data_IF_608388647331
#
_entry.id   IF_608388647331
#
_cell.length_a   1.000
_cell.length_b   1.000
_cell.length_c   1.000
_cell.angle_alpha   90.00
_cell.angle_beta   90.00
_cell.angle_gamma   90.00
#
_symmetry.space_group_name_H-M   'P 1'
#
loop_
_entity.id
_entity.type
_entity.pdbx_description
1 polymer ?
#
# COMPACT_ATOMS: atom_id res chain seq x y z
N UNK A 1 11.49 1.26 -25.26
CA UNK A 1 10.64 0.91 -23.96
C UNK A 1 11.04 1.42 -22.52
N UNK A 2 10.26 2.69 -22.06
CA UNK A 2 11.22 3.67 -20.74
C UNK A 2 11.24 2.24 -19.92
N UNK A 3 12.61 2.25 -19.65
CA UNK A 3 12.82 1.32 -17.79
C UNK A 3 11.60 1.81 -16.88
N UNK A 4 11.00 2.50 -16.54
CA UNK A 4 10.48 3.43 -15.83
C UNK A 4 8.69 2.67 -16.14
N UNK A 5 8.33 2.28 -17.01
CA UNK A 5 6.72 2.01 -17.44
C UNK A 5 6.72 0.58 -17.74
N UNK A 6 8.18 0.24 -17.69
CA UNK A 6 8.05 -1.31 -17.24
C UNK A 6 8.34 -1.71 -16.09
N UNK A 7 9.14 -0.49 -14.91
CA UNK A 7 9.22 -0.90 -13.88
C UNK A 7 8.18 -0.53 -12.85
N UNK A 8 6.50 0.00 -13.44
CA UNK A 8 5.76 0.31 -13.21
C UNK A 8 4.63 -0.93 -13.55
N UNK A 9 4.33 -1.39 -14.88
CA UNK A 9 4.01 -2.36 -15.58
C UNK A 9 4.44 -3.82 -14.53
N UNK A 10 5.84 -3.66 -14.77
CA UNK A 10 6.40 -5.09 -13.45
C UNK A 10 5.76 -4.96 -11.99
N UNK A 11 5.84 -3.80 -11.34
CA UNK A 11 5.44 -3.67 -10.25
C UNK A 11 3.92 -3.84 -10.05
N UNK A 12 3.10 -3.56 -11.23
CA UNK A 12 1.58 -3.79 -11.27
C UNK A 12 1.50 -5.08 -11.60
N UNK A 13 2.39 -6.10 -12.49
CA UNK A 13 1.71 -7.11 -12.46
C UNK A 13 2.40 -8.15 -11.60
N UNK A 14 3.43 -7.93 -11.08
CA UNK A 14 3.95 -8.45 -9.37
C UNK A 14 2.64 -8.44 -8.16
N UNK A 15 2.46 -7.30 -8.54
CA UNK A 15 1.32 -7.30 -7.35
C UNK A 15 -0.56 -7.62 -7.59
N UNK A 16 -0.40 -8.52 -8.83
CA UNK A 16 -1.55 -9.17 -9.19
C UNK A 16 -1.51 -10.51 -8.33
N UNK A 17 -2.64 -10.83 -8.16
CA UNK A 17 -2.71 -11.86 -7.31
C UNK A 17 -2.60 -13.18 -8.16
N UNK A 18 -2.12 -12.72 -9.17
CA UNK A 18 -2.40 -14.13 -10.10
C UNK A 18 -0.53 -14.73 -10.50
N UNK A 19 0.00 -13.52 -10.17
CA UNK A 19 1.39 -13.33 -10.52
C UNK A 19 2.30 -14.64 -10.19
N UNK A 20 2.27 -14.52 -8.50
CA UNK A 20 2.96 -15.89 -7.92
C UNK A 20 2.53 -17.01 -7.88
N UNK A 21 0.96 -17.51 -8.59
CA UNK A 21 0.46 -18.64 -8.84
C UNK A 21 0.65 -19.19 -9.79
N UNK A 22 0.67 -18.30 -10.82
CA UNK A 22 0.98 -18.93 -12.24
C UNK A 22 2.70 -19.04 -12.32
N UNK A 23 3.36 -18.30 -11.90
CA UNK A 23 4.65 -18.55 -11.60
C UNK A 23 5.01 -19.92 -11.00
N UNK A 24 4.35 -20.50 -9.85
CA UNK A 24 5.09 -21.88 -9.52
C UNK A 24 3.77 -22.63 -10.31
N UNK A 25 2.85 -22.53 -10.67
CA UNK A 25 2.04 -23.71 -12.02
C UNK A 25 3.05 -23.39 -13.39
N UNK A 26 3.73 -22.93 -13.43
CA UNK A 26 4.19 -22.72 -14.45
C UNK A 26 6.05 -23.41 -13.90
N UNK A 27 6.40 -23.45 -12.91
CA UNK A 27 7.24 -24.33 -12.11
C UNK A 27 7.00 -25.24 -12.00
N UNK A 28 5.96 -25.61 -11.59
CA UNK A 28 5.48 -27.29 -12.08
C UNK A 28 5.25 -27.75 -12.69
N UNK A 29 5.11 -27.42 -14.16
CA UNK A 29 5.15 -27.91 -15.85
C UNK A 29 6.84 -28.14 -15.99
N UNK A 30 7.34 -27.02 -15.39
CA UNK A 30 8.93 -27.69 -15.76
C UNK A 30 9.58 -28.09 -15.30
N UNK A 31 9.15 -28.30 -13.95
CA UNK A 31 9.97 -29.34 -12.95
C UNK A 31 9.09 -30.87 -13.13
N UNK A 32 8.25 -31.05 -14.06
CA UNK A 32 6.92 -32.25 -14.41
C UNK A 32 8.21 -32.70 -15.65
N UNK A 33 8.19 -31.56 -16.39
CA UNK A 33 9.23 -31.97 -17.78
C UNK A 33 10.72 -32.92 -17.52
N UNK A 34 11.13 -31.59 -16.48
CA UNK A 34 12.87 -31.97 -16.18
C UNK A 34 12.38 -33.81 -15.47
N UNK A 35 11.97 -34.16 -14.16
CA UNK A 35 12.15 -35.04 -13.96
C UNK A 35 11.64 -36.34 -14.45
N UNK A 36 10.66 -36.29 -15.09
CA UNK A 36 10.42 -37.11 -16.28
C UNK A 36 11.36 -37.29 -17.30
N UNK A 37 11.83 -36.27 -17.72
CA UNK A 37 12.92 -36.25 -18.83
C UNK A 37 14.31 -37.23 -17.90
N UNK A 38 14.52 -36.56 -16.64
CA UNK A 38 15.68 -37.27 -15.94
C UNK A 38 15.34 -39.42 -15.78
N UNK A 39 14.36 -39.45 -15.18
CA UNK A 39 14.01 -40.43 -15.32
C UNK A 39 13.63 -41.31 -16.04
N UNK A 40 13.73 -40.76 -17.69
CA UNK A 40 13.14 -41.50 -18.66
C UNK A 40 15.16 -41.92 -19.40
N UNK A 41 16.16 -40.69 -18.96
CA UNK A 41 17.73 -40.82 -19.40
C UNK A 41 18.24 -41.53 -18.08
N UNK A 42 18.14 -41.72 -17.62
CA UNK A 42 19.03 -41.99 -15.90
C UNK A 42 18.45 -44.03 -16.16
N UNK A 43 17.40 -44.41 -16.73
CA UNK A 43 16.84 -45.59 -16.62
C UNK A 43 16.64 -46.20 -15.30
N UNK A 44 16.44 -45.35 -14.37
CA UNK A 44 16.15 -45.90 -12.81
C UNK A 44 15.18 -46.78 -12.26
N UNK A 45 14.71 -47.40 -13.52
CA UNK A 45 13.64 -48.17 -13.53
C UNK A 45 14.21 -50.22 -12.74
N UNK A 46 15.96 -50.12 -13.55
CA UNK A 46 16.94 -51.14 -13.77
C UNK A 46 17.77 -50.91 -11.98
N UNK A 47 17.64 -49.53 -11.71
CA UNK A 47 18.30 -49.53 -10.77
C UNK A 47 18.06 -49.00 -9.12
N UNK A 48 16.54 -49.10 -9.32
CA UNK A 48 15.76 -48.72 -8.16
C UNK A 48 15.04 -50.10 -7.47
N UNK A 49 15.53 -51.60 -7.86
CA UNK A 49 15.11 -52.57 -7.15
C UNK A 49 15.65 -53.11 -5.95
N UNK A 50 16.72 -52.30 -5.60
CA UNK A 50 16.90 -52.68 -4.66
C UNK A 50 15.78 -51.72 -3.13
N UNK A 51 15.28 -50.67 -3.71
CA UNK A 51 14.79 -49.71 -2.44
C UNK A 51 12.89 -50.02 -2.48
N UNK A 52 12.78 -51.25 -1.87
CA UNK A 52 10.83 -51.78 -1.58
C UNK A 52 10.38 -51.18 -1.05
N UNK A 53 10.69 -49.95 -0.54
CA UNK A 53 9.69 -48.98 0.03
C UNK A 53 9.75 -47.74 -1.15
N UNK A 54 10.57 -47.13 -2.08
CA UNK A 54 10.07 -46.36 -2.79
C UNK A 54 9.42 -46.84 -3.93
N UNK A 55 9.74 -48.19 -4.27
CA UNK A 55 8.76 -48.72 -5.34
C UNK A 55 7.35 -48.68 -5.57
N UNK A 56 6.50 -47.81 -6.97
CA UNK A 56 4.93 -48.04 -6.74
C UNK A 56 4.93 -49.35 -7.31
N UNK A 57 4.06 -50.18 -6.55
CA UNK A 57 4.04 -51.64 -6.70
C UNK A 57 3.71 -52.26 -8.52
N UNK A 58 3.01 -51.17 -8.64
CA UNK A 58 2.38 -51.16 -10.65
C UNK A 58 2.26 -49.96 -10.94
N UNK A 59 2.05 -49.60 -12.33
CA UNK A 59 1.54 -48.78 -13.08
C UNK A 59 -0.06 -48.03 -12.56
N UNK A 60 -0.80 -49.10 -12.62
CA UNK A 60 -2.06 -48.87 -12.00
C UNK A 60 -2.33 -48.13 -10.64
N UNK A 61 -0.95 -48.65 -9.82
CA UNK A 61 -1.11 -47.51 -8.25
C UNK A 61 -0.42 -46.54 -8.21
N UNK A 62 0.72 -46.16 -9.46
CA UNK A 62 1.32 -45.54 -9.75
C UNK A 62 0.02 -44.04 -10.01
N UNK A 63 -0.79 -44.48 -11.26
CA UNK A 63 -1.59 -43.77 -11.33
C UNK A 63 -2.62 -43.39 -10.60
N UNK A 64 -3.44 -44.33 -9.49
CA UNK A 64 -3.97 -44.08 -8.62
C UNK A 64 -3.93 -42.98 -7.78
N UNK A 65 -2.56 -43.20 -7.49
CA UNK A 65 -1.78 -42.33 -6.22
C UNK A 65 -1.49 -40.85 -6.99
N UNK A 66 -1.47 -40.57 -8.37
CA UNK A 66 -1.52 -39.82 -8.58
C UNK A 66 -2.70 -38.84 -8.81
N UNK A 67 -3.65 -39.78 -8.91
CA UNK A 67 -5.12 -39.30 -9.48
C UNK A 67 -5.68 -38.98 -8.23
N UNK A 68 -5.58 -39.59 -6.83
CA UNK A 68 -6.06 -39.05 -5.73
C UNK A 68 -5.36 -37.97 -5.28
N UNK A 69 -4.34 -37.60 -5.37
CA UNK A 69 -3.31 -36.21 -5.41
C UNK A 69 -3.76 -35.20 -5.94
N UNK A 70 -4.11 -35.46 -7.28
CA UNK A 70 -4.91 -34.09 -8.03
C UNK A 70 -6.01 -33.97 -7.83
N UNK A 71 -6.66 -35.15 -7.30
CA UNK A 71 -8.29 -35.11 -7.16
C UNK A 71 -8.93 -33.79 -5.55
N UNK A 72 -7.73 -34.26 -4.38
CA UNK A 72 -7.52 -33.68 -3.58
C UNK A 72 -6.90 -32.37 -3.69
N UNK A 73 -6.31 -32.31 -4.62
CA UNK A 73 -5.43 -31.20 -4.76
C UNK A 73 -6.59 -29.72 -5.36
N UNK A 74 -7.02 -30.23 -6.55
CA UNK A 74 -7.88 -29.15 -7.17
C UNK A 74 -9.38 -29.01 -6.01
N UNK A 75 -9.54 -29.85 -5.26
CA UNK A 75 -10.98 -29.62 -4.58
C UNK A 75 -10.10 -28.54 -3.21
N UNK A 76 -9.22 -29.14 -2.94
CA UNK A 76 -8.57 -27.94 -1.68
C UNK A 76 -8.65 -26.57 -2.40
N UNK A 77 -7.82 -26.54 -3.47
CA UNK A 77 -6.90 -24.95 -4.09
C UNK A 77 -8.83 -24.55 -4.71
N UNK A 78 -10.28 -24.89 -5.14
CA UNK A 78 -11.57 -24.57 -4.61
C UNK A 78 -11.64 -24.14 -3.35
N UNK A 79 -11.40 -24.94 -2.38
CA UNK A 79 -12.28 -24.05 -0.99
C UNK A 79 -11.35 -23.61 -0.60
N UNK A 80 -9.85 -22.89 -1.08
CA UNK A 80 -8.92 -21.48 -1.07
C UNK A 80 -9.11 -20.89 -1.51
N UNK A 81 -9.29 -20.24 -2.73
CA UNK A 81 -10.13 -19.58 -3.58
C UNK A 81 -11.52 -19.26 -2.95
N UNK A 82 -12.06 -20.06 -2.50
CA UNK A 82 -13.71 -19.63 -2.09
C UNK A 82 -13.45 -18.66 -1.03
N UNK A 83 -12.59 -19.08 -0.17
CA UNK A 83 -12.33 -18.60 1.20
C UNK A 83 -11.38 -17.34 0.96
N UNK A 84 -11.03 -17.35 0.10
CA UNK A 84 -10.51 -16.44 -0.48
C UNK A 84 -10.93 -14.78 -1.00
N UNK A 85 -11.63 -15.01 -1.27
CA UNK A 85 -13.06 -14.31 -1.78
C UNK A 85 -14.05 -13.80 -0.76
N UNK A 86 -14.40 -14.99 0.28
CA UNK A 86 -15.43 -14.32 1.22
C UNK A 86 -14.30 -13.38 2.47
N UNK A 87 -13.51 -13.60 2.46
CA UNK A 87 -12.13 -12.70 3.34
C UNK A 87 -12.08 -11.40 2.76
N UNK A 88 -12.20 -11.52 0.93
CA UNK A 88 -11.82 -10.18 0.20
C UNK A 88 -13.74 -9.33 0.47
N UNK A 89 -14.64 -9.96 0.55
CA UNK A 89 -16.12 -9.65 0.48
C UNK A 89 -15.86 -9.03 2.28
N UNK A 90 -15.70 -9.33 3.12
CA UNK A 90 -15.62 -9.43 4.44
C UNK A 90 -15.09 -7.81 5.01
N UNK A 91 -13.53 -8.32 4.56
CA UNK A 91 -12.09 -6.92 4.44
C UNK A 91 -13.11 -5.68 4.11
N UNK A 92 -13.96 -6.01 2.57
CA UNK A 92 -14.69 -4.84 1.69
C UNK A 92 -15.49 -4.21 2.23
N UNK A 93 -16.59 -5.02 3.26
CA UNK A 93 -17.64 -4.59 4.25
C UNK A 93 -17.19 -4.08 5.22
N UNK A 94 -15.99 -4.51 6.23
CA UNK A 94 -16.07 -4.09 7.32
C UNK A 94 -15.27 -3.21 7.70
N UNK A 95 -14.01 -2.86 6.58
CA UNK A 95 -12.87 -2.11 6.95
C UNK A 95 -12.72 -0.95 5.53
N UNK A 96 -13.14 -1.42 4.51
CA UNK A 96 -13.26 -0.56 3.12
C UNK A 96 -12.81 -0.97 2.25
N UNK A 97 -13.42 -0.38 0.92
CA UNK A 97 -12.85 -0.62 -0.55
C UNK A 97 -10.99 -0.30 -0.28
N UNK A 98 -10.61 0.58 0.27
CA UNK A 98 -8.96 1.17 0.16
C UNK A 98 -7.94 -0.23 0.35
N UNK A 99 -8.50 -0.89 1.53
CA UNK A 99 -7.77 -1.96 2.50
C UNK A 99 -8.23 -3.09 1.62
N UNK A 100 -9.03 -3.25 0.78
CA UNK A 100 -9.02 -4.86 -0.10
C UNK A 100 -7.81 -5.12 -0.71
N UNK A 101 -7.09 -4.02 -1.44
CA UNK A 101 -5.71 -3.82 -1.82
C UNK A 101 -4.80 -4.79 -1.19
N UNK A 102 -4.55 -4.50 0.31
CA UNK A 102 -3.45 -5.18 0.72
C UNK A 102 -4.12 -6.76 1.32
N UNK A 103 -5.64 -7.19 0.81
CA UNK A 103 -5.59 -8.55 1.22
C UNK A 103 -5.28 -8.89 -0.42
N UNK A 104 -5.25 -8.86 -1.60
CA UNK A 104 -4.99 -8.96 -2.83
C UNK A 104 -3.39 -9.44 -2.52
N UNK A 105 -2.52 -8.46 -2.06
CA UNK A 105 -0.91 -8.79 -2.46
C UNK A 105 -0.39 -9.66 -1.59
N UNK A 106 -1.75 -10.46 -0.90
CA UNK A 106 -0.96 -11.56 0.71
C UNK A 106 -0.37 -12.23 0.01
N UNK A 107 1.45 -11.91 -0.06
CA UNK A 107 2.26 -13.33 -0.77
C UNK A 107 1.89 -15.03 -0.03
N UNK A 108 1.89 -14.57 1.50
CA UNK A 108 1.53 -16.19 1.73
C UNK A 108 0.30 -16.84 1.28
N UNK A 109 -0.97 -16.11 0.88
CA UNK A 109 -1.82 -16.97 0.78
C UNK A 109 -1.90 -17.30 -1.14
N UNK A 110 -1.07 -16.61 -1.93
CA UNK A 110 -0.33 -16.43 -3.28
C UNK A 110 0.21 -17.88 -2.97
N UNK A 111 0.99 -17.97 -2.24
CA UNK A 111 2.34 -19.02 -2.46
C UNK A 111 1.29 -20.54 -2.36
N UNK A 112 0.52 -20.41 -1.15
CA UNK A 112 -0.59 -21.48 -0.94
C UNK A 112 -1.16 -22.13 -2.28
N UNK A 113 -1.97 -21.05 -2.72
CA UNK A 113 -2.68 -21.39 -3.76
C UNK A 113 -2.04 -21.89 -5.09
N UNK A 114 -0.92 -21.14 -5.44
CA UNK A 114 -0.13 -21.78 -6.57
C UNK A 114 0.60 -22.92 -6.23
N UNK A 115 0.78 -23.33 -4.68
CA UNK A 115 1.27 -24.44 -4.53
C UNK A 115 0.55 -25.71 -4.73
N UNK A 116 -0.93 -25.39 -4.41
CA UNK A 116 -1.75 -26.78 -4.37
C UNK A 116 -2.10 -26.29 -5.94
N UNK A 117 -2.83 -25.54 -6.96
CA UNK A 117 -2.65 -25.15 -7.78
C UNK A 117 -1.34 -26.11 -9.46
N UNK A 118 -0.09 -25.91 -8.63
CA UNK A 118 0.96 -26.60 -8.91
C UNK A 118 1.13 -27.62 -8.94
N UNK A 119 0.89 -28.82 -7.68
CA UNK A 119 0.77 -29.74 -7.63
C UNK A 119 -0.22 -30.66 -8.18
N UNK A 120 -1.58 -30.08 -8.16
CA UNK A 120 -2.60 -30.52 -9.08
C UNK A 120 -2.09 -31.14 -10.43
N UNK A 121 -1.23 -29.76 -11.41
CA UNK A 121 -0.74 -29.60 -12.59
C UNK A 121 0.20 -30.39 -12.90
N UNK A 122 1.57 -30.89 -11.85
CA UNK A 122 2.88 -31.53 -12.01
C UNK A 122 1.65 -33.18 -12.24
N UNK A 123 1.10 -33.48 -10.87
CA UNK A 123 0.54 -34.84 -10.58
C UNK A 123 -0.77 -34.94 -12.36
N UNK A 124 -1.21 -35.04 -12.48
CA UNK A 124 -1.41 -34.72 -14.42
C UNK A 124 -0.75 -35.27 -15.15
N UNK A 125 0.35 -34.68 -15.28
CA UNK A 125 1.46 -34.29 -15.92
C UNK A 125 2.42 -34.93 -15.97
N UNK A 126 2.62 -35.99 -14.96
CA UNK A 126 3.29 -37.04 -14.78
C UNK A 126 2.63 -38.47 -15.07
N UNK A 127 1.24 -38.31 -14.71
CA UNK A 127 0.14 -39.58 -14.56
C UNK A 127 0.28 -39.41 -16.36
N UNK A 128 0.26 -38.57 -17.12
CA UNK A 128 -0.14 -39.22 -19.09
C UNK A 128 1.33 -39.68 -19.20
N UNK A 129 2.25 -39.28 -18.80
CA UNK A 129 3.76 -40.18 -19.00
C UNK A 129 3.83 -41.61 -18.55
N UNK A 130 3.00 -42.12 -17.63
CA UNK A 130 2.93 -42.92 -17.35
C UNK A 130 2.42 -44.50 -18.54
N UNK A 131 3.30 -45.25 -18.88
CA UNK A 131 2.98 -46.08 -19.98
C UNK A 131 2.77 -47.63 -19.48
N UNK A 132 1.57 -48.45 -20.33
CA UNK A 132 1.88 -49.94 -19.73
C UNK A 132 1.26 -50.53 -20.39
N UNK A 133 2.44 -51.48 -21.51
CA UNK A 133 3.09 -51.84 -22.45
C UNK A 133 3.68 -53.21 -22.49
N UNK A 134 4.26 -53.31 -23.35
CA UNK A 134 5.75 -54.45 -23.57
C UNK A 134 6.83 -53.87 -22.60
N UNK A 135 6.77 -52.94 -22.33
CA UNK A 135 7.70 -52.36 -21.44
C UNK A 135 6.93 -51.15 -20.65
N UNK A 136 6.69 -51.73 -19.47
CA UNK A 136 6.22 -51.11 -18.23
C UNK A 136 7.07 -49.35 -18.05
N UNK A 137 6.69 -48.62 -17.81
CA UNK A 137 7.20 -47.15 -17.43
C UNK A 137 6.71 -46.35 -16.40
N UNK A 138 7.02 -46.51 -15.37
CA UNK A 138 7.59 -45.82 -13.95
C UNK A 138 7.61 -44.75 -13.47
N UNK A 139 7.69 -43.19 -13.82
CA UNK A 139 8.73 -42.13 -12.75
C UNK A 139 9.02 -42.04 -11.50
N UNK A 140 9.63 -43.26 -11.31
CA UNK A 140 9.48 -43.55 -9.33
C UNK A 140 9.78 -42.58 -9.05
N UNK A 141 10.75 -41.47 -9.34
CA UNK A 141 11.36 -39.96 -8.73
C UNK A 141 10.23 -39.14 -8.69
N UNK A 142 9.27 -38.81 -9.92
CA UNK A 142 8.28 -37.80 -10.04
C UNK A 142 7.45 -38.56 -9.27
N UNK A 143 7.05 -39.65 -8.78
CA UNK A 143 5.92 -39.94 -7.87
C UNK A 143 6.71 -39.46 -6.30
N UNK A 144 7.51 -39.60 -6.29
CA UNK A 144 8.27 -39.54 -4.97
C UNK A 144 8.02 -38.15 -4.68
N UNK A 145 8.17 -36.79 -5.47
CA UNK A 145 8.08 -35.94 -5.21
C UNK A 145 6.71 -35.44 -5.08
N UNK A 146 6.01 -35.70 -5.91
CA UNK A 146 4.23 -35.85 -6.24
C UNK A 146 3.87 -35.95 -4.74
N UNK A 147 4.31 -36.85 -4.07
CA UNK A 147 4.01 -37.59 -2.31
C UNK A 147 4.42 -36.25 -1.47
N UNK A 148 5.64 -36.05 -1.72
CA UNK A 148 6.14 -35.13 -0.79
C UNK A 148 5.82 -33.86 -1.09
N UNK A 149 5.28 -33.31 -2.45
CA UNK A 149 4.71 -31.82 -2.35
C UNK A 149 3.14 -32.04 -1.74
N UNK A 150 2.57 -33.10 -1.81
CA UNK A 150 1.32 -33.29 -1.34
C UNK A 150 1.34 -33.32 0.26
N UNK A 151 2.42 -33.50 0.94
CA UNK A 151 2.59 -33.56 2.28
C UNK A 151 2.74 -32.05 2.89
N UNK A 152 3.62 -31.49 1.98
CA UNK A 152 4.58 -29.91 2.42
C UNK A 152 2.70 -29.32 1.79
N UNK A 153 1.89 -29.68 0.93
CA UNK A 153 0.25 -28.99 0.77
C UNK A 153 -0.12 -28.65 2.09
N UNK A 154 -0.18 -30.13 2.60
CA UNK A 154 -1.00 -30.60 3.99
C UNK A 154 -0.67 -29.46 4.89
N UNK A 155 0.46 -29.48 4.98
CA UNK A 155 1.49 -28.17 5.99
C UNK A 155 0.94 -27.34 6.10
N UNK A 156 0.53 -26.65 4.50
CA UNK A 156 0.64 -25.36 4.07
C UNK A 156 -1.08 -24.92 4.35
N UNK A 157 -1.83 -25.96 3.96
CA UNK A 157 -3.17 -26.01 4.25
C UNK A 157 -3.48 -25.51 5.95
N UNK A 158 -2.60 -25.97 7.01
CA UNK A 158 -2.53 -25.79 8.15
C UNK A 158 -2.31 -24.32 8.73
N UNK A 159 -1.06 -24.20 8.03
CA UNK A 159 -0.58 -22.70 8.18
C UNK A 159 -1.18 -21.29 7.26
N UNK A 160 -2.16 -21.79 6.26
CA UNK A 160 -3.26 -20.85 5.74
C UNK A 160 -3.89 -20.77 6.63
N UNK A 161 -5.10 -21.79 7.07
CA UNK A 161 -5.88 -21.78 7.93
C UNK A 161 -5.63 -20.68 9.18
N UNK A 162 -4.65 -20.75 9.83
CA UNK A 162 -3.56 -19.67 11.22
C UNK A 162 -3.31 -18.30 10.21
N UNK A 163 -2.78 -18.24 9.50
CA UNK A 163 -2.64 -16.74 8.92
C UNK A 163 -4.09 -16.23 8.48
N UNK A 164 -4.91 -16.90 7.49
CA UNK A 164 -6.13 -16.17 7.12
C UNK A 164 -6.96 -15.91 8.99
N UNK A 165 -6.49 -16.31 9.95
CA UNK A 165 -7.33 -16.18 11.07
C UNK A 165 -6.68 -15.23 12.14
N UNK A 166 -5.45 -14.97 11.56
CA UNK A 166 -4.82 -13.94 12.33
C UNK A 166 -4.89 -12.66 11.10
N UNK A 167 -4.56 -12.36 9.69
CA UNK A 167 -4.93 -11.62 9.40
C UNK A 167 -5.92 -10.65 9.27
N UNK A 168 -7.18 -11.97 9.49
CA UNK A 168 -8.60 -11.34 9.57
C UNK A 168 -8.82 -10.08 10.65
N UNK A 169 -7.56 -10.11 11.86
CA UNK A 169 -8.18 -9.44 13.08
C UNK A 169 -8.04 -8.32 12.57
N UNK A 170 -8.72 -7.16 13.18
CA UNK A 170 -8.69 -5.80 12.69
C UNK A 170 -7.50 -5.04 13.05
N UNK A 171 -6.43 -5.50 14.24
CA UNK A 171 -5.28 -4.91 14.84
C UNK A 171 -4.34 -5.23 13.75
N UNK A 172 -4.25 -6.49 13.42
CA UNK A 172 -3.20 -6.71 12.27
C UNK A 172 -3.11 -5.95 10.71
N UNK A 173 -4.55 -5.50 10.73
CA UNK A 173 -5.21 -4.58 9.80
C UNK A 173 -4.13 -3.36 9.57
N UNK A 174 -4.47 -2.60 11.08
CA UNK A 174 -4.49 -1.49 11.60
C UNK A 174 -3.12 -1.44 11.71
N UNK A 175 -2.29 -2.11 12.16
CA UNK A 175 -0.90 -2.82 12.50
C UNK A 175 -0.21 -2.22 11.04
N UNK A 176 -0.40 -3.11 10.12
CA UNK A 176 -0.24 -2.63 8.66
C UNK A 176 -0.10 -1.49 7.95
N UNK A 177 -1.02 -0.53 8.24
CA UNK A 177 -1.76 0.07 7.59
C UNK A 177 -0.69 1.47 8.37
N UNK A 178 -0.82 1.24 10.03
CA UNK A 178 0.39 2.08 10.44
C UNK A 178 1.90 2.13 10.06
N UNK A 179 2.32 0.84 9.44
CA UNK A 179 3.76 0.71 9.01
C UNK A 179 3.77 0.80 7.54
N UNK A 180 3.13 1.18 7.22
CA UNK A 180 3.09 1.66 5.37
C UNK A 180 2.89 3.43 6.03
N UNK A 181 2.50 3.79 6.76
CA UNK A 181 2.05 5.26 6.84
C UNK A 181 3.89 5.68 7.76
N UNK A 182 4.16 5.12 8.67
CA UNK A 182 5.07 4.99 9.27
C UNK A 182 7.09 5.14 8.02
N UNK A 183 6.74 4.17 7.16
CA UNK A 183 7.63 4.20 6.36
C UNK A 183 7.35 5.10 5.32
N UNK A 184 6.08 5.91 5.04
CA UNK A 184 5.92 7.09 3.87
C UNK A 184 6.64 8.42 4.84
N UNK A 185 5.81 8.45 6.37
CA UNK A 185 6.43 9.42 7.04
C UNK A 185 8.04 9.59 7.05
N UNK A 186 8.32 8.04 7.12
CA UNK A 186 10.06 8.88 7.12
C UNK A 186 10.92 8.80 5.83
N UNK A 187 10.01 8.58 4.81
CA UNK A 187 10.40 8.99 3.48
C UNK A 187 10.44 10.42 3.25
N UNK A 188 8.90 11.02 3.33
CA UNK A 188 8.76 12.20 2.81
C UNK A 188 9.80 13.49 4.03
N UNK A 189 9.50 12.63 5.23
CA UNK A 189 10.00 13.51 6.28
C UNK A 189 11.35 12.89 7.32
N UNK A 190 12.46 12.68 6.43
CA UNK A 190 13.72 11.92 7.52
C UNK A 190 13.90 12.97 8.43
N UNK A 191 14.51 12.31 9.12
CA UNK A 191 15.06 12.33 11.09
C UNK A 191 15.99 13.21 10.65
N UNK A 192 17.34 12.46 10.13
CA UNK A 192 18.73 13.10 9.62
C UNK A 192 18.53 14.21 8.60
N UNK A 193 18.53 15.15 9.10
CA UNK A 193 18.94 16.21 8.29
C UNK A 193 20.04 16.88 8.33
N UNK A 194 21.45 15.78 8.24
CA UNK A 194 22.38 16.41 8.09
C UNK A 194 22.66 16.84 6.76
N UNK A 195 22.10 16.68 5.94
CA UNK A 195 22.06 18.26 4.95
C UNK A 195 20.73 18.17 5.25
N UNK A 196 19.59 19.28 5.18
CA UNK A 196 18.33 19.92 4.39
C UNK A 196 18.63 19.87 2.96
N UNK A 197 17.71 19.03 1.75
CA UNK A 197 17.83 19.73 0.59
C UNK A 197 18.12 21.06 0.88
N UNK A 198 18.65 22.20 1.36
CA UNK A 198 18.57 23.10 1.54
C UNK A 198 17.82 23.88 0.73
N UNK A 199 16.80 24.47 0.88
CA UNK A 199 15.99 25.77 0.02
C UNK A 199 17.53 27.11 -0.29
N UNK A 200 18.52 26.76 -1.23
CA UNK A 200 19.06 27.62 -1.33
C UNK A 200 18.79 29.15 -0.46
N UNK A 201 19.68 29.68 0.27
CA UNK A 201 18.85 30.72 1.58
C UNK A 201 18.26 31.89 0.48
N UNK A 202 18.40 32.05 -0.94
CA UNK A 202 18.22 32.76 -2.20
C UNK A 202 16.74 32.10 -2.57
N UNK A 203 16.62 31.06 -1.94
CA UNK A 203 14.91 30.27 -2.94
C UNK A 203 14.06 30.50 -1.53
N UNK A 204 14.16 30.75 -0.29
CA UNK A 204 13.00 30.79 0.86
C UNK A 204 12.45 32.41 0.72
N UNK A 205 12.50 33.14 -0.32
CA UNK A 205 12.30 34.31 -0.79
C UNK A 205 11.08 34.37 -1.94
N UNK A 206 9.79 35.20 -2.00
CA UNK A 206 8.98 34.90 -3.06
C UNK A 206 9.40 35.92 -4.17
N UNK A 207 10.27 37.02 -3.45
CA UNK A 207 10.89 38.00 -4.35
C UNK A 207 11.34 37.30 -5.78
N UNK A 208 12.43 36.03 -5.13
CA UNK A 208 13.03 35.35 -5.48
C UNK A 208 12.81 34.26 -6.99
N UNK A 209 11.24 33.52 -6.47
CA UNK A 209 11.05 33.32 -7.31
C UNK A 209 10.16 33.95 -8.50
N UNK A 210 9.73 34.88 -8.01
CA UNK A 210 8.81 35.94 -8.75
C UNK A 210 9.83 36.96 -10.55
N UNK A 211 10.93 37.02 -9.15
CA UNK A 211 12.10 37.25 -10.63
C UNK A 211 12.40 35.76 -11.17
N UNK A 212 12.74 34.84 -10.97
CA UNK A 212 12.98 33.39 -11.70
C UNK A 212 12.24 33.35 -12.75
N UNK A 213 10.72 33.92 -12.59
CA UNK A 213 9.67 33.50 -13.69
C UNK A 213 9.43 34.53 -14.28
N UNK A 214 10.00 35.79 -13.89
CA UNK A 214 9.56 37.16 -14.81
C UNK A 214 10.59 37.09 -16.58
N UNK A 215 9.61 37.57 -17.46
CA UNK A 215 9.64 37.72 -18.70
C UNK A 215 9.29 35.90 -19.22
N UNK A 216 8.59 35.07 -18.42
CA UNK A 216 8.78 33.55 -18.91
C UNK A 216 7.63 33.68 -19.36
N UNK A 217 7.05 32.84 -20.57
CA UNK A 217 5.72 32.56 -20.83
C UNK A 217 5.27 30.95 -20.12
N UNK A 218 4.30 31.23 -19.34
CA UNK A 218 3.73 29.74 -18.64
C UNK A 218 2.56 29.13 -19.75
N UNK A 219 3.78 27.95 -19.97
CA UNK A 219 2.17 26.77 -20.90
C UNK A 219 1.67 25.82 -20.10
N UNK A 220 0.54 25.33 -20.02
CA UNK A 220 -0.61 24.38 -19.13
C UNK A 220 -0.08 23.32 -19.86
N UNK A 221 0.57 22.22 -18.81
CA UNK A 221 0.33 20.82 -19.45
C UNK A 221 -0.92 20.38 -18.76
N UNK A 222 -2.16 19.79 -19.26
CA UNK A 222 -3.12 19.56 -18.68
C UNK A 222 -3.73 17.69 -19.02
N UNK A 223 -4.16 17.08 -18.17
CA UNK A 223 -4.60 16.00 -17.99
C UNK A 223 -5.67 15.34 -19.60
N UNK A 224 -4.72 14.59 -19.87
CA UNK A 224 -5.26 14.10 -21.13
C UNK A 224 -6.59 13.23 -21.08
N UNK A 225 -6.84 12.43 -19.94
CA UNK A 225 -7.82 11.22 -19.23
C UNK A 225 -8.41 11.69 -17.91
N UNK A 226 -9.67 11.69 -17.36
CA UNK A 226 -9.31 11.13 -15.77
C UNK A 226 -8.93 9.83 -15.42
N UNK A 227 -8.11 10.11 -13.96
CA UNK A 227 -7.65 9.61 -13.12
C UNK A 227 -6.85 10.05 -12.28
N UNK A 228 -6.44 9.13 -11.49
CA UNK A 228 -5.18 9.52 -10.28
C UNK A 228 -4.27 9.64 -10.31
N UNK A 229 -3.50 10.46 -9.70
CA UNK A 229 -2.01 10.90 -9.99
C UNK A 229 -1.30 10.03 -9.18
N UNK A 230 -0.82 8.90 -9.34
CA UNK A 230 -0.55 7.91 -8.24
C UNK A 230 1.30 8.54 -8.08
N UNK A 231 2.09 8.89 -8.75
CA UNK A 231 3.75 9.63 -8.43
C UNK A 231 4.17 10.58 -9.46
N UNK A 232 4.74 11.12 -9.23
CA UNK A 232 5.24 12.36 -10.26
C UNK A 232 7.14 11.48 -9.54
N UNK A 233 7.88 11.42 -10.49
CA UNK A 233 9.34 10.66 -10.72
C UNK A 233 9.60 12.11 -10.60
N UNK A 234 10.08 12.86 -9.70
CA UNK A 234 11.09 13.69 -9.05
C UNK A 234 12.27 13.93 -9.76
N UNK A 235 13.23 13.27 -9.77
CA UNK A 235 14.61 13.32 -10.27
C UNK A 235 14.22 13.27 -11.30
N UNK A 236 13.44 12.36 -12.77
CA UNK A 236 13.46 12.61 -13.89
C UNK A 236 13.00 13.72 -14.18
N UNK A 237 11.78 14.54 -13.17
CA UNK A 237 11.07 16.02 -13.97
C UNK A 237 12.42 16.78 -13.25
N UNK A 238 13.38 16.74 -12.46
CA UNK A 238 14.18 17.93 -12.57
C UNK A 238 15.44 17.72 -13.22
N UNK A 239 15.92 16.26 -14.01
CA UNK A 239 16.88 16.50 -15.12
C UNK A 239 16.20 16.79 -15.99
N UNK A 240 14.63 16.98 -16.31
CA UNK A 240 14.13 17.20 -17.71
C UNK A 240 14.25 18.50 -17.71
N UNK A 241 13.29 19.24 -16.52
CA UNK A 241 13.63 20.84 -16.22
C UNK A 241 14.85 21.64 -16.64
N UNK A 242 16.10 20.77 -16.36
CA UNK A 242 17.16 21.46 -16.15
C UNK A 242 17.68 21.24 -18.07
N UNK A 243 17.31 19.75 -18.48
CA UNK A 243 18.14 19.85 -19.65
C UNK A 243 17.08 21.00 -21.08
N UNK A 244 15.95 20.89 -20.64
CA UNK A 244 15.09 21.98 -21.36
C UNK A 244 14.65 23.70 -20.74
N UNK A 245 15.96 23.71 -19.81
CA UNK A 245 15.64 24.84 -19.49
C UNK A 245 14.38 25.76 -18.83
N UNK A 246 13.34 24.85 -18.16
CA UNK A 246 12.24 25.15 -17.76
C UNK A 246 12.17 25.53 -16.24
N UNK A 247 11.14 26.15 -15.62
CA UNK A 247 10.76 26.57 -14.54
C UNK A 247 9.12 25.37 -14.83
N UNK A 248 9.49 24.15 -13.56
CA UNK A 248 7.83 24.16 -13.90
C UNK A 248 7.34 24.17 -12.18
N UNK A 249 5.93 24.40 -12.49
CA UNK A 249 5.26 24.93 -11.18
C UNK A 249 3.97 23.67 -10.98
N UNK A 250 4.08 23.11 -10.30
CA UNK A 250 2.57 21.37 -10.00
C UNK A 250 1.63 22.25 -9.42
N UNK A 251 0.64 21.97 -9.80
CA UNK A 251 -0.60 22.16 -9.47
C UNK A 251 -0.81 21.33 -8.22
N UNK A 252 -0.41 19.72 -8.57
CA UNK A 252 -1.45 19.61 -8.13
C UNK A 252 -0.34 17.84 -7.12
N UNK A 253 -0.85 16.98 -6.43
CA UNK A 253 0.39 16.18 -5.67
C UNK A 253 -0.60 14.87 -5.86
N UNK A 254 0.42 14.15 -6.03
CA UNK A 254 0.03 12.33 -5.73
C UNK A 254 -0.65 12.21 -5.26
N UNK A 255 -2.32 11.37 -5.23
CA UNK A 255 -3.48 11.05 -4.77
C UNK A 255 -4.56 11.79 -5.22
N UNK A 256 -4.31 13.17 -5.97
CA UNK A 256 -5.44 13.85 -6.56
C UNK A 256 -6.02 13.47 -7.48
N UNK A 257 -7.24 13.65 -8.10
CA UNK A 257 -7.80 12.87 -8.98
C UNK A 257 -8.24 14.11 -10.13
N UNK A 258 -7.96 13.90 -11.27
CA UNK A 258 -7.80 14.88 -12.31
C UNK A 258 -8.76 14.46 -13.21
N UNK A 259 -9.44 15.70 -14.17
CA UNK A 259 -10.63 15.53 -14.41
C UNK A 259 -9.54 15.73 -16.04
N UNK A 260 -10.24 15.39 -17.09
CA UNK A 260 -9.57 16.03 -18.20
C UNK A 260 -10.00 17.06 -18.37
N UNK A 261 -8.53 17.81 -18.99
CA UNK A 261 -8.15 18.99 -19.15
C UNK A 261 -7.86 19.85 -18.00
N UNK A 262 -8.29 19.46 -16.88
CA UNK A 262 -7.13 19.75 -15.74
C UNK A 262 -5.68 19.87 -15.34
N UNK A 263 -5.10 21.33 -15.06
CA UNK A 263 -3.76 21.79 -15.20
C UNK A 263 -3.38 21.09 -14.33
N UNK A 264 -2.00 20.18 -14.64
CA UNK A 264 -1.08 19.49 -13.72
C UNK A 264 0.23 20.67 -13.32
N UNK A 265 0.58 20.84 -14.54
CA UNK A 265 2.07 21.73 -14.54
C UNK A 265 1.81 22.75 -14.92
N UNK A 266 2.08 23.75 -14.88
CA UNK A 266 2.87 25.00 -15.62
C UNK A 266 4.40 25.31 -15.98
N UNK A 267 4.62 25.16 -16.97
CA UNK A 267 5.72 25.02 -17.54
C UNK A 267 5.83 26.75 -18.20
N UNK A 268 7.39 27.01 -17.34
CA UNK A 268 7.39 28.28 -17.71
C UNK A 268 8.83 28.40 -18.47
N UNK A 269 8.82 29.27 -19.53
CA UNK A 269 10.00 28.98 -20.43
C UNK A 269 9.91 30.16 -21.42
N UNK A 270 11.19 30.63 -22.34
CA UNK A 270 11.15 31.81 -23.21
C UNK A 270 10.05 31.36 -24.46
N UNK A 271 9.51 30.12 -24.47
CA UNK A 271 9.04 30.05 -25.95
C UNK A 271 7.97 29.41 -25.37
N UNK A 272 7.01 29.38 -26.66
CA UNK A 272 5.84 28.46 -25.79
C UNK A 272 6.07 26.60 -26.17
N UNK A 273 5.82 26.07 -25.62
CA UNK A 273 5.91 24.16 -25.39
C UNK A 273 5.50 23.50 -26.63
N UNK A 274 6.10 23.09 -27.14
CA UNK A 274 5.78 22.56 -28.10
C UNK A 274 5.46 21.25 -27.67
N UNK A 275 4.03 20.36 -28.52
CA UNK A 275 3.49 19.02 -28.40
C UNK A 275 4.30 17.92 -27.78
N UNK A 276 5.59 17.38 -28.15
CA UNK A 276 6.55 16.68 -28.24
C UNK A 276 6.86 16.92 -26.52
N UNK A 277 7.62 18.09 -26.13
CA UNK A 277 8.34 18.63 -24.97
C UNK A 277 6.89 18.42 -23.98
N UNK A 278 5.28 18.75 -24.13
CA UNK A 278 4.58 18.45 -23.55
C UNK A 278 4.35 16.94 -23.10
N UNK A 279 4.26 15.94 -24.37
CA UNK A 279 3.97 14.84 -23.77
C UNK A 279 5.45 14.04 -23.55
N UNK A 280 6.42 14.66 -23.43
CA UNK A 280 7.68 13.80 -22.95
C UNK A 280 7.53 14.29 -21.45
N UNK A 281 7.26 15.54 -20.93
CA UNK A 281 7.39 16.12 -19.77
C UNK A 281 5.78 15.10 -18.78
N UNK A 282 5.04 15.21 -19.86
CA UNK A 282 3.70 14.34 -19.43
C UNK A 282 4.14 12.66 -18.51
N UNK A 283 4.98 12.35 -19.32
CA UNK A 283 5.77 10.96 -18.81
C UNK A 283 6.56 10.89 -17.49
N UNK A 284 6.78 12.12 -17.22
CA UNK A 284 7.11 12.00 -15.89
C UNK A 284 6.04 11.94 -14.88
N UNK A 285 4.99 11.82 -14.94
CA UNK A 285 4.01 11.85 -14.26
C UNK A 285 3.18 10.25 -14.60
N UNK A 286 3.01 9.93 -13.55
CA UNK A 286 2.25 8.55 -13.48
C UNK A 286 1.04 8.49 -12.78
N UNK A 287 -0.28 8.26 -14.03
CA UNK A 287 -1.72 8.02 -13.69
C UNK A 287 -2.15 6.75 -13.30
N UNK A 288 -3.19 6.55 -12.88
CA UNK A 288 -3.47 5.47 -12.32
C UNK A 288 -5.56 5.81 -12.43
N UNK A 289 -5.97 4.17 -12.31
CA UNK A 289 -7.57 4.23 -12.50
C UNK A 289 -8.08 4.25 -10.67
N UNK A 290 -7.12 3.94 -9.43
CA UNK A 290 -7.44 3.87 -8.56
C UNK A 290 -6.50 4.81 -7.78
N UNK A 291 -6.44 5.47 -6.21
CA UNK A 291 -5.55 6.00 -5.62
C UNK A 291 -4.47 4.98 -5.54
N UNK A 292 -3.48 5.56 -4.87
CA UNK A 292 -2.20 4.29 -4.64
C UNK A 292 -1.39 5.48 -3.12
N UNK A 293 -0.79 4.31 -2.06
CA UNK A 293 -0.17 5.07 -0.95
C UNK A 293 1.41 5.46 -1.40
N UNK A 294 1.66 4.89 -2.64
CA UNK A 294 3.12 4.84 -3.22
C UNK A 294 3.81 6.38 -2.73
N UNK A 295 3.37 7.42 -3.27
CA UNK A 295 3.75 9.01 -2.68
C UNK A 295 2.60 9.85 -2.09
N UNK A 296 1.46 9.14 -1.70
CA UNK A 296 0.34 9.86 -1.06
C UNK A 296 0.13 9.79 0.44
N UNK A 297 0.88 10.53 0.59
CA UNK A 297 0.85 10.51 2.37
C UNK A 297 -0.67 10.33 3.39
N UNK A 298 -0.97 10.84 2.63
CA UNK A 298 -2.85 11.27 3.02
C UNK A 298 -3.36 9.56 2.93
N UNK A 299 -3.33 8.93 1.57
CA UNK A 299 -3.80 7.50 1.94
C UNK A 299 -4.01 6.57 3.14
N UNK A 300 -3.40 6.27 3.61
CA UNK A 300 -2.92 5.71 4.82
C UNK A 300 -3.55 6.14 5.96
N UNK A 301 -3.35 7.35 5.96
CA UNK A 301 -4.41 8.32 7.37
C UNK A 301 -5.62 8.59 6.85
N UNK A 302 -6.12 8.53 5.40
CA UNK A 302 -7.52 8.30 4.81
C UNK A 302 -8.08 6.82 5.49
N UNK A 303 -7.45 5.94 5.35
CA UNK A 303 -7.57 4.44 5.27
C UNK A 303 -8.06 4.23 7.34
N UNK A 304 -7.15 4.36 8.16
CA UNK A 304 -7.24 4.36 9.16
C UNK A 304 -8.49 5.40 9.57
N UNK A 305 -8.89 6.63 8.95
CA UNK A 305 -10.08 7.55 9.38
C UNK A 305 -11.02 6.83 8.87
N UNK A 306 -10.99 6.17 7.92
CA UNK A 306 -12.08 4.98 6.72
C UNK A 306 -12.63 3.95 7.79
N UNK A 307 -11.36 3.55 7.99
CA UNK A 307 -11.66 2.08 9.48
C UNK A 307 -12.35 2.44 11.10
N UNK A 308 -12.11 3.35 11.53
CA UNK A 308 -12.47 4.62 12.73
C UNK A 308 -14.06 4.80 12.22
N UNK A 309 -14.83 5.67 11.01
CA UNK A 309 -15.85 5.98 10.34
C UNK A 309 -16.80 4.50 10.49
N UNK A 310 -15.78 3.62 9.75
CA UNK A 310 -17.30 2.44 9.58
C UNK A 310 -17.18 1.85 11.21
N UNK A 311 -16.43 1.74 11.68
CA UNK A 311 -16.19 0.86 13.52
C UNK A 311 -17.17 1.46 14.03
N UNK A 312 -17.79 3.22 14.25
CA UNK A 312 -18.41 3.89 14.65
C UNK A 312 -19.98 4.29 13.96
N UNK A 313 -20.03 3.20 12.88
CA UNK A 313 -21.25 3.31 12.36
C UNK A 313 -22.18 2.44 12.73
N UNK A 314 -23.33 2.68 12.56
CA UNK A 314 -24.72 2.04 13.47
C UNK A 314 -24.96 0.61 13.36
N UNK A 315 -24.47 -0.16 12.24
CA UNK A 315 -24.26 -1.50 11.77
C UNK A 315 -23.43 -2.38 12.72
N UNK A 316 -22.20 -1.45 13.31
CA UNK A 316 -21.04 -1.92 13.64
C UNK A 316 -21.23 -1.69 14.87
N UNK A 317 -21.19 -0.28 15.26
CA UNK A 317 -21.24 0.04 16.63
C UNK A 317 -19.99 -0.48 17.52
N UNK A 318 -18.54 -0.09 17.15
CA UNK A 318 -17.41 -0.60 17.59
C UNK A 318 -16.42 0.82 17.82
N UNK A 319 -16.73 1.44 19.27
CA UNK A 319 -15.93 2.70 19.40
C UNK A 319 -14.73 1.95 19.92
N UNK A 320 -14.53 0.84 20.04
CA UNK A 320 -12.93 0.48 20.83
C UNK A 320 -11.80 0.11 19.52
N UNK A 321 -12.30 0.03 18.30
CA UNK A 321 -12.13 0.42 17.25
C UNK A 321 -11.80 1.34 16.62
N UNK A 322 -12.54 1.98 16.65
CA UNK A 322 -12.25 3.68 16.66
C UNK A 322 -10.75 4.18 17.42
N UNK A 323 -11.21 4.09 18.22
CA UNK A 323 -9.72 4.58 19.82
C UNK A 323 -8.98 4.29 19.29
N UNK A 324 -8.53 3.09 18.88
CA UNK A 324 -7.19 2.17 18.22
C UNK A 324 -6.66 3.11 17.18
N UNK A 325 -7.64 3.28 16.33
CA UNK A 325 -7.02 4.07 14.74
C UNK A 325 -6.93 5.41 15.04
N UNK A 326 -7.29 6.40 15.98
CA UNK A 326 -7.26 7.50 16.61
C UNK A 326 -5.72 7.31 17.36
N UNK A 327 -5.49 6.80 17.97
CA UNK A 327 -4.16 6.09 18.86
C UNK A 327 -2.84 5.75 17.62
N UNK A 328 -2.81 5.26 16.48
CA UNK A 328 -2.05 5.20 15.82
C UNK A 328 -2.16 6.31 14.67
N UNK A 329 -3.12 6.98 14.57
CA UNK A 329 -3.22 8.48 13.40
C UNK A 329 -2.28 9.44 14.52
N UNK A 330 -2.55 9.05 15.94
CA UNK A 330 -1.69 10.08 16.81
C UNK A 330 -0.44 9.70 16.66
N UNK A 331 -0.27 8.59 16.64
CA UNK A 331 1.55 8.33 16.93
C UNK A 331 2.05 8.75 15.82
N UNK A 332 1.70 8.43 14.54
CA UNK A 332 2.07 8.88 13.44
C UNK A 332 2.47 10.93 13.20
N UNK A 333 1.40 11.28 13.76
CA UNK A 333 1.24 12.74 13.82
C UNK A 333 2.50 13.59 14.76
N UNK A 334 2.79 12.77 15.58
CA UNK A 334 4.26 12.45 16.90
C UNK A 334 4.95 12.61 15.92
N UNK A 335 5.59 11.60 14.82
CA UNK A 335 6.32 11.17 14.53
C UNK A 335 6.84 12.87 13.33
N UNK A 336 5.79 13.33 12.95
CA UNK A 336 5.30 13.99 11.71
C UNK A 336 5.59 15.53 12.72
N UNK A 337 5.37 15.60 14.12
CA UNK A 337 5.35 17.11 14.65
C UNK A 337 7.04 17.66 14.79
N UNK A 338 7.70 16.92 14.72
CA UNK A 338 8.91 17.10 14.95
C UNK A 338 9.93 17.38 13.80
N UNK A 339 9.24 17.23 12.67
CA UNK A 339 10.36 16.75 11.78
C UNK A 339 10.18 18.27 10.33
N UNK A 340 11.22 19.07 9.82
CA UNK A 340 10.76 19.55 9.32
C UNK A 340 9.81 19.05 8.15
N UNK A 341 9.34 19.82 7.08
CA UNK A 341 8.81 19.86 5.86
C UNK A 341 9.31 20.43 4.66
N UNK A 342 9.56 19.60 4.23
CA UNK A 342 10.36 19.41 2.92
C UNK A 342 10.15 20.79 1.80
N UNK A 343 10.73 21.62 1.54
CA UNK A 343 10.51 22.97 0.93
C UNK A 343 9.94 22.40 -0.54
N UNK A 344 8.78 23.59 -0.81
CA UNK A 344 8.56 23.12 -1.84
C UNK A 344 8.96 23.85 -3.21
N UNK A 345 10.14 24.07 -3.25
CA UNK A 345 11.17 24.40 -4.08
C UNK A 345 12.28 23.48 -4.11
N UNK A 346 12.57 23.35 -5.41
CA UNK A 346 13.99 22.27 -5.99
C UNK A 346 14.60 22.86 -6.93
N UNK A 347 16.02 23.49 -6.95
CA UNK A 347 16.98 23.46 -7.45
C UNK A 347 17.89 22.91 -8.03
N UNK A 348 18.72 23.05 -8.98
CA UNK A 348 19.85 22.35 -10.27
C UNK A 348 20.66 22.43 -9.09
N UNK A 349 22.15 21.59 -9.95
CA UNK A 349 23.21 21.60 -8.79
C UNK A 349 24.02 23.62 -9.62
N UNK A 350 23.29 23.97 -9.79
CA UNK A 350 23.61 25.67 -10.01
C UNK A 350 22.92 26.22 -9.05
N UNK A 351 22.15 26.17 -8.17
CA UNK A 351 21.37 26.88 -7.33
C UNK A 351 20.11 27.38 -8.42
N UNK A 352 19.98 27.09 -9.59
CA UNK A 352 18.41 27.44 -10.18
C UNK A 352 17.25 27.17 -9.96
N UNK A 353 16.57 27.79 -9.78
CA UNK A 353 14.76 27.11 -9.05
C UNK A 353 14.44 26.25 -10.79
N UNK A 354 14.59 25.03 -10.56
CA UNK A 354 13.61 24.44 -11.34
C UNK A 354 12.43 23.59 -11.20
N UNK A 355 12.00 22.98 -9.68
CA UNK A 355 10.59 22.56 -9.60
C UNK A 355 10.22 23.52 -8.35
N UNK A 356 8.71 23.60 -8.87
CA UNK A 356 8.01 24.20 -7.50
C UNK A 356 6.68 23.20 -7.07
N UNK A 357 6.79 22.37 -6.29
CA UNK A 357 5.58 20.87 -5.84
C UNK A 357 4.97 21.74 -4.30
N UNK A 358 3.63 21.41 -4.68
CA UNK A 358 2.88 22.11 -3.44
C UNK A 358 2.88 20.98 -2.51
N UNK A 359 3.19 21.49 -0.97
CA UNK A 359 3.53 20.88 0.11
C UNK A 359 2.36 20.74 1.25
N UNK A 360 2.23 19.21 1.43
CA UNK A 360 0.95 19.55 2.22
C UNK A 360 1.37 20.41 3.71
N UNK A 361 0.40 20.72 4.23
CA UNK A 361 0.86 21.48 5.50
C UNK A 361 0.30 20.39 6.85
N UNK A 362 1.04 21.13 7.94
CA UNK A 362 0.35 20.39 9.39
C UNK A 362 -0.92 20.23 9.51
N UNK A 363 -1.90 21.42 8.97
CA UNK A 363 -2.97 21.82 9.32
C UNK A 363 -4.14 20.70 8.61
N UNK A 364 -3.87 20.69 7.06
CA UNK A 364 -4.01 19.24 6.23
C UNK A 364 -4.28 18.07 7.14
N UNK A 365 -3.30 17.71 7.42
CA UNK A 365 -2.58 16.28 7.90
C UNK A 365 -3.70 16.07 8.77
N UNK A 366 -3.58 17.00 9.94
CA UNK A 366 -4.41 16.78 11.22
C UNK A 366 -5.63 16.92 10.66
N UNK A 367 -6.68 17.65 9.94
CA UNK A 367 -7.75 17.72 9.50
C UNK A 367 -8.48 16.73 9.16
N UNK A 368 -7.14 16.13 7.80
CA UNK A 368 -7.70 14.63 7.55
C UNK A 368 -7.56 13.40 8.21
N UNK A 369 -6.64 13.35 9.15
CA UNK A 369 -6.65 12.60 10.65
C UNK A 369 -7.65 12.44 11.34
N UNK A 370 -8.03 13.76 11.84
CA UNK A 370 -9.69 13.18 12.87
C UNK A 370 -10.90 13.93 12.36
N UNK A 371 -10.69 15.02 12.09
CA UNK A 371 -12.15 15.59 10.91
C UNK A 371 -14.19 14.82 10.96
N UNK A 372 -13.24 13.58 10.62
CA UNK A 372 -13.76 13.52 9.85
C UNK A 372 -14.43 11.94 11.16
N UNK A 373 -13.57 11.06 11.70
CA UNK A 373 -13.93 10.39 12.75
C UNK A 373 -14.20 11.23 13.67
N UNK A 374 -14.38 12.65 13.99
CA UNK A 374 -14.86 13.33 15.18
C UNK A 374 -16.14 13.58 14.68
N UNK A 375 -16.83 14.33 13.24
CA UNK A 375 -18.12 14.29 12.67
C UNK A 375 -18.99 13.09 12.92
N UNK A 376 -18.40 11.69 12.68
CA UNK A 376 -19.39 10.75 13.13
C UNK A 376 -19.10 9.92 14.56
N UNK A 377 -18.21 10.41 15.31
CA UNK A 377 -18.06 9.80 16.67
C UNK A 377 -18.37 11.13 17.69
N UNK A 378 -19.00 12.23 17.32
CA UNK A 378 -19.52 13.13 18.50
C UNK A 378 -20.32 12.69 19.45
N UNK A 379 -21.05 11.82 19.36
CA UNK A 379 -21.90 11.76 20.26
C UNK A 379 -21.58 10.68 21.01
N UNK A 380 -20.02 9.85 20.61
CA UNK A 380 -19.42 8.90 21.51
C UNK A 380 -18.38 9.42 22.45
N UNK A 381 -18.41 9.99 23.72
CA UNK A 381 -17.93 10.64 24.80
C UNK A 381 -16.36 10.08 24.55
N UNK A 382 -16.46 8.59 24.74
CA UNK A 382 -14.73 7.56 24.74
C UNK A 382 -14.28 8.70 23.74
N UNK A 383 -14.71 8.34 22.55
CA UNK A 383 -14.39 8.44 21.37
C UNK A 383 -13.51 10.25 21.33
N UNK A 384 -14.36 11.24 21.47
CA UNK A 384 -14.73 12.52 21.44
C UNK A 384 -12.60 13.14 22.31
N UNK A 385 -13.33 11.84 23.89
CA UNK A 385 -12.05 12.18 24.76
C UNK A 385 -11.14 12.02 24.29
N UNK A 386 -10.71 10.80 23.48
CA UNK A 386 -9.46 9.80 22.61
C UNK A 386 -9.16 11.05 22.02
N UNK A 387 -10.04 11.55 20.96
CA UNK A 387 -9.32 13.06 20.24
C UNK A 387 -8.77 14.07 20.63
N UNK A 388 -9.34 14.16 21.82
CA UNK A 388 -8.33 15.38 22.85
C UNK A 388 -7.28 14.85 23.49
N UNK A 389 -7.34 13.69 24.14
CA UNK A 389 -5.91 12.87 24.61
C UNK A 389 -4.96 13.11 23.26
N UNK A 390 -4.93 12.39 21.92
CA UNK A 390 -4.53 12.33 21.00
C UNK A 390 -3.33 14.11 20.45
N UNK A 391 -4.95 14.61 20.39
CA UNK A 391 -4.29 16.32 20.21
C UNK A 391 -3.42 16.71 21.62
N UNK A 392 -4.00 16.31 22.86
CA UNK A 392 -2.82 16.67 23.80
C UNK A 392 -1.33 16.13 23.67
N UNK A 393 -1.62 14.51 23.17
CA UNK A 393 0.05 14.56 23.03
C UNK A 393 0.37 14.57 21.91
N UNK A 394 0.22 15.22 20.84
CA UNK A 394 0.96 15.77 19.74
C UNK A 394 0.96 17.39 20.08
N UNK A 395 0.67 17.75 20.89
CA UNK A 395 0.93 19.34 21.57
C UNK A 395 2.10 19.21 22.50
N UNK A 396 2.44 18.18 23.44
CA UNK A 396 3.03 17.95 24.31
C UNK A 396 4.25 17.86 23.81
N UNK A 397 4.83 17.21 22.49
CA UNK A 397 5.94 17.32 21.52
C UNK A 397 6.47 18.30 21.54
N UNK A 398 7.79 18.42 22.67
CA UNK A 398 8.57 19.86 22.39
C UNK A 398 9.23 20.16 20.97
N UNK A 399 9.44 19.31 20.37
CA UNK A 399 9.66 19.49 18.90
C UNK A 399 8.61 20.28 18.12
N UNK A 400 7.29 20.61 18.24
CA UNK A 400 6.47 21.69 17.81
C UNK A 400 6.51 22.80 18.11
N UNK A 401 6.87 23.50 16.81
CA UNK A 401 6.67 24.90 16.87
C UNK A 401 5.71 25.67 17.18
N UNK A 402 5.68 26.52 17.09
CA UNK A 402 4.98 27.71 17.83
C UNK A 402 3.92 28.25 16.58
N UNK A 403 4.06 27.98 15.57
CA UNK A 403 2.53 27.93 14.51
C UNK A 403 1.73 27.12 14.21
N UNK A 404 2.61 25.59 14.50
CA UNK A 404 1.82 24.31 14.75
C UNK A 404 1.02 24.34 15.89
N UNK A 405 1.27 24.80 16.81
CA UNK A 405 0.81 24.80 17.81
C UNK A 405 -1.22 25.90 18.02
N UNK A 406 -0.47 26.69 17.15
CA UNK A 406 -1.37 27.68 17.09
C UNK A 406 -2.70 27.04 16.45
N UNK A 407 -2.38 26.05 15.12
CA UNK A 407 -3.34 25.42 14.52
C UNK A 407 -3.55 24.46 15.27
N UNK A 408 -2.93 23.70 16.11
CA UNK A 408 -3.50 22.79 16.67
C UNK A 408 -4.70 23.21 17.73
N UNK A 409 -4.22 23.75 18.32
CA UNK A 409 -5.07 24.72 19.27
C UNK A 409 -6.45 25.21 18.82
N UNK A 410 -6.31 26.12 17.57
CA UNK A 410 -7.26 26.32 16.35
C UNK A 410 -8.37 25.33 16.42
N UNK A 411 -8.04 23.99 15.80
CA UNK A 411 -8.49 23.02 15.52
C UNK A 411 -8.97 22.45 16.96
N UNK A 412 -8.56 22.14 17.58
CA UNK A 412 -9.04 21.62 19.27
C UNK A 412 -10.34 22.51 19.59
N UNK A 413 -10.12 24.04 19.35
CA UNK A 413 -11.49 24.58 20.09
C UNK A 413 -12.58 24.55 19.30
N UNK A 414 -12.53 24.43 17.48
CA UNK A 414 -13.42 24.15 16.26
C UNK A 414 -14.12 22.50 16.72
N UNK A 415 -13.39 21.94 17.36
CA UNK A 415 -13.93 20.51 17.79
C UNK A 415 -14.62 20.03 19.09
N UNK A 416 -14.27 20.98 20.03
CA UNK A 416 -15.29 21.57 21.05
C UNK A 416 -16.83 21.88 20.89
N UNK A 417 -16.53 22.94 20.18
CA UNK A 417 -18.01 23.66 19.92
C UNK A 417 -18.73 22.73 19.54
N UNK A 418 -17.98 21.92 18.21
CA UNK A 418 -19.31 20.54 17.47
C UNK A 418 -19.45 19.73 18.67
N UNK A 419 -18.94 19.29 19.64
CA UNK A 419 -18.96 18.30 20.50
C UNK A 419 -20.02 18.68 21.70
N UNK A 420 -19.80 19.76 22.33
CA UNK A 420 -20.76 20.45 23.37
C UNK A 420 -22.41 20.20 22.45
N UNK A 421 -22.80 20.46 21.34
CA UNK A 421 -23.76 21.00 21.01
C UNK A 421 -24.26 19.30 20.68
N UNK A 422 -23.68 18.14 20.58
CA UNK A 422 -24.24 17.08 20.25
C UNK A 422 -24.09 16.33 21.37
N UNK A 423 -23.69 16.51 22.68
CA UNK A 423 -23.48 15.49 23.80
C UNK A 423 -24.72 15.26 24.50
N UNK A 424 -24.99 13.64 24.97
CA UNK A 424 -26.57 13.25 25.19
C UNK A 424 -26.96 13.87 26.68
N UNK A 425 -25.72 14.13 27.39
CA UNK A 425 -25.90 14.52 28.79
C UNK A 425 -25.10 15.49 29.60
N UNK A 426 -25.54 16.26 31.06
CA UNK A 426 -24.26 17.44 30.88
C UNK A 426 -22.91 15.79 31.68
N UNK A 427 -23.15 15.00 32.03
CA UNK A 427 -22.06 13.99 32.57
C UNK A 427 -20.76 14.05 31.09
N UNK A 428 -20.95 13.72 30.20
CA UNK A 428 -20.68 13.61 28.68
C UNK A 428 -20.14 15.20 28.16
N UNK A 429 -20.96 15.89 28.45
CA UNK A 429 -20.42 17.32 28.27
C UNK A 429 -19.08 17.47 29.14
N UNK A 430 -19.35 17.47 30.80
CA UNK A 430 -18.32 17.95 31.31
C UNK A 430 -17.29 16.69 31.51
N UNK A 431 -17.06 15.50 30.66
CA UNK A 431 -16.27 14.89 30.56
C UNK A 431 -15.30 15.16 29.02
N UNK A 432 -16.11 15.98 28.15
CA UNK A 432 -15.26 16.48 27.06
C UNK A 432 -14.47 17.58 27.24
N UNK A 433 -15.30 18.62 28.36
CA UNK A 433 -14.72 19.74 28.16
C UNK A 433 -13.77 19.45 29.64
N UNK A 434 -12.84 18.32 30.45
CA UNK A 434 -12.21 18.84 31.20
C UNK A 434 -10.88 17.55 30.29
N UNK A 435 -11.29 16.99 28.69
CA UNK A 435 -10.53 16.50 28.11
C UNK A 435 -9.93 17.39 27.53
N UNK A 436 -10.63 18.07 26.88
CA UNK A 436 -10.30 19.68 26.26
C UNK A 436 -9.21 20.42 26.94
N UNK A 437 -9.59 21.04 28.55
CA UNK A 437 -8.64 21.90 28.95
C UNK A 437 -7.40 21.09 29.38
N UNK A 438 -7.35 20.11 29.32
CA UNK A 438 -6.58 18.71 29.65
C UNK A 438 -5.03 19.34 28.24
N UNK A 439 -5.87 19.28 26.91
CA UNK A 439 -5.40 19.63 25.69
C UNK A 439 -4.57 20.75 25.74
N UNK A 440 -5.76 21.75 25.93
CA UNK A 440 -5.74 23.49 25.79
C UNK A 440 -4.45 23.73 26.30
N UNK A 441 -4.81 23.35 27.75
CA UNK A 441 -3.28 23.44 28.98
C UNK A 441 -1.73 22.99 28.44
N UNK A 442 -1.54 21.82 27.73
CA UNK A 442 -0.65 21.90 27.35
C UNK A 442 -0.10 22.93 25.96
N UNK A 443 -1.28 23.12 24.73
CA UNK A 443 -0.97 24.03 23.79
C UNK A 443 -0.40 25.45 24.29
N UNK A 444 -1.05 26.17 25.45
CA UNK A 444 -0.88 26.91 25.72
C UNK A 444 0.30 27.23 26.73
N UNK A 445 0.99 26.23 27.39
CA UNK A 445 1.88 26.01 28.71
C UNK A 445 3.33 25.75 27.58
N UNK A 446 3.94 25.50 26.57
CA UNK A 446 5.31 25.09 25.97
C UNK A 446 5.85 26.00 25.41
N UNK A 447 5.56 27.39 25.48
CA UNK A 447 6.32 28.51 25.39
C UNK A 447 7.05 29.24 26.57
#
# INVERSE_FOLDING_TARGET
MNKSLFLLLFRRITQSFWFIPAGLFLLAILTAFVLTGTDHLLGLNERLEDFEWLYASSPDGARAVLSTIAGSMITVAGVLISTTVVVLTLASQQYGPRLVKNFIEDRPSQIVIGSFAGCFIYSILIMRNIHSGEVDFVPHLSILVALLAAVVCIAMMIYFIHHISVTIQVQSILERVHDDLSALVDAVFPEDLAQPLETPEHLADEAAVAAALEGQQASALRAKKPGYLQAVRSDRLLDFAVEQGLVLELQVQPGAFLLRGEMICRAFSKTELSEELADALLACFVFGRFPTSEQDMLFPIKQLAEMAIRALSPGINDPHTAIECVDYLATSLCAVAGRSFPSPYRADAAGELRVITPVHTFEEILRVAFQQIHHYGREDVNVVSRIFLALQKIGADASLDGARRDVLAGFTKELLAKSESCASCEGDREQIRQAYQAAAKVHLQAV
#
